data_IF_256282502252
#
_entry.id   IF_256282502252
#
_cell.length_a   1.000
_cell.length_b   1.000
_cell.length_c   1.000
_cell.angle_alpha   90.00
_cell.angle_beta   90.00
_cell.angle_gamma   90.00
#
_symmetry.space_group_name_H-M   'P 1'
#
loop_
_entity.id
_entity.type
_entity.pdbx_description
1 polymer ?
#
# COMPACT_ATOMS: atom_id res chain seq x y z
N UNK A 1 10.72 -15.18 -14.43
CA UNK A 1 12.21 -15.71 -14.20
C UNK A 1 12.17 -14.40 -12.94
N UNK A 2 13.24 -14.75 -12.05
CA UNK A 2 13.62 -13.82 -10.57
C UNK A 2 14.80 -12.53 -11.88
N UNK A 3 14.33 -11.93 -11.74
CA UNK A 3 15.53 -10.69 -11.89
C UNK A 3 16.72 -10.77 -10.68
N UNK A 4 17.88 -10.89 -11.09
CA UNK A 4 19.12 -10.73 -10.03
C UNK A 4 19.16 -9.40 -9.47
N UNK A 5 19.32 -9.20 -8.49
CA UNK A 5 19.92 -7.68 -7.89
C UNK A 5 21.17 -7.56 -8.27
N UNK A 6 21.10 -6.33 -8.63
CA UNK A 6 22.37 -5.58 -8.93
C UNK A 6 23.29 -5.20 -7.91
N UNK A 7 24.55 -5.76 -7.30
CA UNK A 7 25.33 -5.88 -6.27
C UNK A 7 25.90 -4.45 -5.89
N UNK A 8 25.22 -3.69 -5.88
CA UNK A 8 25.45 -1.94 -5.98
C UNK A 8 24.46 -1.28 -5.65
N UNK A 9 22.95 -1.40 -5.57
CA UNK A 9 22.19 -1.13 -4.34
C UNK A 9 22.12 -1.59 -3.07
N UNK A 10 22.88 -1.01 -2.45
CA UNK A 10 22.50 -0.69 -0.98
C UNK A 10 20.94 -0.30 -0.50
N UNK A 11 19.56 -1.31 -0.36
CA UNK A 11 18.61 -0.92 -0.04
C UNK A 11 17.99 -0.80 1.61
N UNK A 12 17.20 -0.01 1.82
CA UNK A 12 17.53 -0.03 3.32
C UNK A 12 16.54 -1.46 3.75
N UNK A 13 17.36 -1.26 5.31
CA UNK A 13 16.63 -2.94 5.59
C UNK A 13 15.42 -3.09 5.75
N UNK A 14 14.63 -2.52 5.29
CA UNK A 14 13.07 -3.15 5.86
C UNK A 14 12.01 -3.11 4.51
N UNK A 15 13.08 -3.18 3.74
CA UNK A 15 11.88 -3.42 2.40
C UNK A 15 11.42 -4.58 1.26
N UNK A 16 10.17 -4.27 1.62
CA UNK A 16 9.19 -4.96 0.82
C UNK A 16 9.30 -5.72 -0.68
N UNK A 17 9.46 -6.96 -0.97
CA UNK A 17 9.96 -7.15 -2.66
C UNK A 17 8.37 -8.03 -2.74
N UNK A 18 7.70 -7.90 -3.56
CA UNK A 18 6.55 -8.36 -4.04
C UNK A 18 6.36 -9.34 -5.24
N UNK A 19 6.46 -10.67 -5.11
CA UNK A 19 6.62 -11.69 -6.08
C UNK A 19 5.01 -12.05 -6.20
N UNK A 20 4.17 -11.22 -7.22
CA UNK A 20 3.02 -11.84 -7.81
C UNK A 20 2.96 -12.44 -8.33
N UNK A 21 3.24 -13.99 -8.75
CA UNK A 21 2.97 -15.33 -9.44
C UNK A 21 1.10 -15.10 -9.63
N UNK A 22 0.39 -14.94 -10.31
CA UNK A 22 -1.21 -15.68 -10.55
C UNK A 22 -1.71 -15.96 -9.44
N UNK A 23 -0.62 -16.78 -8.16
CA UNK A 23 -1.19 -17.44 -7.21
C UNK A 23 -0.67 -16.94 -6.06
N UNK A 24 -0.07 -16.15 -5.66
CA UNK A 24 1.11 -15.54 -4.65
C UNK A 24 1.14 -13.67 -4.53
N UNK A 25 0.67 -13.96 -3.13
CA UNK A 25 1.60 -12.99 -2.66
C UNK A 25 2.90 -12.99 -1.19
N UNK A 26 4.20 -12.50 -1.50
CA UNK A 26 5.43 -13.00 -0.85
C UNK A 26 5.05 -11.03 0.12
N UNK A 27 5.23 -10.85 1.16
CA UNK A 27 6.04 -9.71 1.66
C UNK A 27 7.28 -10.12 2.54
N UNK A 28 7.95 -9.76 2.20
CA UNK A 28 9.20 -10.20 3.34
C UNK A 28 10.41 -8.75 3.90
N UNK A 29 10.28 -9.22 4.94
CA UNK A 29 11.49 -8.09 5.69
C UNK A 29 12.76 -8.50 5.63
N UNK A 30 13.66 -8.29 4.49
CA UNK A 30 15.01 -8.78 4.51
C UNK A 30 15.80 -8.34 5.96
N UNK A 31 16.03 -7.82 6.40
CA UNK A 31 16.64 -7.14 7.98
C UNK A 31 16.35 -7.84 9.01
N UNK A 32 15.02 -8.23 8.74
CA UNK A 32 14.19 -8.94 10.41
C UNK A 32 14.04 -10.76 9.52
N UNK A 33 14.64 -11.13 8.25
CA UNK A 33 14.44 -12.65 8.47
C UNK A 33 13.34 -13.09 8.36
N UNK A 34 12.15 -12.09 7.82
CA UNK A 34 10.24 -12.59 8.44
C UNK A 34 10.12 -12.61 6.73
N UNK A 35 9.18 -13.54 6.49
CA UNK A 35 8.10 -13.55 4.91
C UNK A 35 6.52 -13.89 5.77
N UNK A 36 5.70 -13.42 4.60
CA UNK A 36 5.05 -13.92 4.56
C UNK A 36 4.46 -14.25 3.21
N UNK A 37 3.69 -15.58 2.88
CA UNK A 37 2.80 -15.94 1.57
C UNK A 37 1.60 -15.97 1.73
N UNK A 38 0.61 -15.27 0.93
CA UNK A 38 -0.49 -15.49 0.84
C UNK A 38 -0.81 -15.76 -0.42
N UNK A 39 -2.06 -17.35 0.09
CA UNK A 39 -2.41 -18.03 -1.32
C UNK A 39 -3.80 -17.40 -1.01
N UNK A 40 -4.71 -16.77 -1.73
CA UNK A 40 -5.50 -15.65 -2.10
C UNK A 40 -6.90 -16.87 -2.87
N UNK A 41 -6.65 -17.60 -3.18
CA UNK A 41 -7.22 -18.56 -3.95
C UNK A 41 -7.06 -20.06 -3.33
N UNK A 42 -6.37 -20.51 -2.70
CA UNK A 42 -6.44 -21.54 -1.22
C UNK A 42 -7.09 -20.67 -0.04
N UNK A 43 -7.51 -19.42 -0.34
CA UNK A 43 -7.60 -18.71 1.07
C UNK A 43 -6.48 -19.72 2.51
N UNK A 44 -5.48 -19.12 2.37
CA UNK A 44 -3.91 -19.92 2.62
C UNK A 44 -2.76 -18.56 3.45
N UNK A 45 -2.67 -18.53 4.30
CA UNK A 45 -1.37 -17.26 4.65
C UNK A 45 -0.09 -18.22 4.92
N UNK A 46 0.88 -18.07 5.04
CA UNK A 46 1.98 -18.80 5.69
C UNK A 46 2.80 -17.41 6.03
N UNK A 47 3.50 -17.47 7.34
CA UNK A 47 4.47 -17.09 8.26
C UNK A 47 5.77 -17.09 8.20
N UNK A 48 6.92 -17.09 7.69
CA UNK A 48 7.97 -17.52 8.34
C UNK A 48 9.02 -16.80 8.91
N UNK A 49 9.78 -17.69 9.62
CA UNK A 49 10.82 -17.20 10.30
C UNK A 49 12.48 -17.57 9.85
N UNK A 50 12.74 -16.89 8.60
CA UNK A 50 14.04 -17.23 8.29
C UNK A 50 15.10 -17.61 8.55
N UNK A 51 15.26 -16.80 10.55
CA UNK A 51 16.45 -17.48 11.08
C UNK A 51 16.29 -18.72 11.88
N UNK A 52 14.92 -19.12 12.32
CA UNK A 52 14.91 -20.63 13.38
C UNK A 52 14.53 -21.73 12.16
N UNK A 53 13.55 -21.26 10.96
CA UNK A 53 13.05 -22.27 10.17
C UNK A 53 11.45 -22.51 10.17
N UNK A 54 11.27 -22.04 11.52
CA UNK A 54 9.84 -21.74 11.66
C UNK A 54 8.52 -21.11 10.48
N UNK A 55 7.60 -22.40 10.48
CA UNK A 55 6.26 -21.56 10.07
C UNK A 55 4.88 -21.66 10.31
N UNK A 56 4.12 -20.82 10.29
CA UNK A 56 2.79 -21.16 10.43
C UNK A 56 1.97 -20.45 9.40
N UNK A 57 1.26 -21.53 9.03
CA UNK A 57 0.18 -21.73 8.21
C UNK A 57 -1.46 -21.53 8.27
N UNK A 58 -2.26 -20.46 7.93
CA UNK A 58 -3.34 -20.41 8.40
C UNK A 58 -4.75 -21.03 7.39
N UNK A 59 -5.53 -21.07 7.46
CA UNK A 59 -6.63 -21.66 6.77
C UNK A 59 -7.41 -20.50 7.18
N UNK A 60 -7.88 -19.92 6.92
CA UNK A 60 -8.83 -18.48 7.83
C UNK A 60 -10.02 -18.60 7.34
N UNK A 61 -10.61 -19.47 6.17
CA UNK A 61 -12.33 -19.45 5.90
C UNK A 61 -12.38 -20.83 7.17
N UNK A 62 -11.19 -21.18 7.49
CA UNK A 62 -11.80 -22.31 8.82
C UNK A 62 -11.36 -22.25 9.88
N UNK A 63 -11.24 -20.89 10.11
CA UNK A 63 -10.37 -20.59 11.23
C UNK A 63 -9.36 -21.25 12.52
N UNK A 64 -8.61 -21.92 11.84
CA UNK A 64 -7.93 -22.30 12.41
C UNK A 64 -6.10 -22.77 11.31
N UNK A 65 -4.96 -22.73 11.87
CA UNK A 65 -3.80 -22.95 11.72
C UNK A 65 -2.99 -24.17 12.10
N UNK A 66 -1.89 -24.18 11.21
CA UNK A 66 -0.94 -25.14 12.19
C UNK A 66 0.59 -24.28 12.31
N UNK A 67 1.75 -24.75 13.08
CA UNK A 67 2.64 -24.01 13.49
C UNK A 67 3.76 -25.82 13.01
N UNK A 68 4.75 -25.30 12.12
CA UNK A 68 5.78 -25.58 11.79
C UNK A 68 7.19 -25.59 12.30
N UNK A 69 7.79 -26.08 13.42
CA UNK A 69 8.57 -25.58 13.92
C UNK A 69 9.96 -25.85 13.28
N UNK A 70 11.03 -25.73 13.05
CA UNK A 70 11.70 -25.38 12.45
C UNK A 70 12.66 -26.54 12.62
N UNK A 71 13.17 -27.28 11.40
CA UNK A 71 14.01 -28.60 11.38
C UNK A 71 13.17 -29.54 11.50
N UNK A 72 11.73 -29.30 11.78
CA UNK A 72 11.01 -31.05 11.73
C UNK A 72 10.72 -30.76 9.87
N UNK A 73 10.73 -30.01 9.29
CA UNK A 73 10.42 -30.01 7.24
C UNK A 73 11.52 -29.86 7.02
N UNK A 74 11.64 -30.28 5.60
CA UNK A 74 12.53 -29.73 4.40
C UNK A 74 11.73 -28.50 3.76
N UNK A 75 10.58 -28.59 3.84
CA UNK A 75 9.79 -27.58 2.87
C UNK A 75 9.37 -25.97 3.35
N UNK A 76 10.25 -25.80 4.85
CA UNK A 76 9.70 -24.37 5.67
C UNK A 76 11.04 -23.67 4.94
N UNK A 77 10.89 -22.05 4.77
CA UNK A 77 12.16 -21.54 4.93
C UNK A 77 12.89 -21.18 5.58
N UNK A 78 14.61 -21.43 5.91
CA UNK A 78 15.71 -21.52 6.68
C UNK A 78 16.90 -20.51 5.94
N UNK A 79 17.19 -19.43 6.51
CA UNK A 79 18.25 -19.06 5.37
C UNK A 79 19.56 -19.55 5.97
N UNK A 80 19.58 -20.46 6.84
CA UNK A 80 21.31 -21.37 7.26
C UNK A 80 21.27 -22.36 6.33
N UNK A 81 20.01 -22.98 5.46
CA UNK A 81 19.71 -23.76 4.31
C UNK A 81 19.75 -23.40 2.87
N UNK A 82 19.10 -22.12 2.70
CA UNK A 82 18.62 -21.20 1.63
C UNK A 82 18.40 -20.10 1.17
N UNK A 83 18.83 -19.36 0.47
CA UNK A 83 18.61 -17.78 0.72
C UNK A 83 16.87 -17.79 0.35
N UNK A 84 16.62 -16.23 0.64
CA UNK A 84 15.50 -15.44 0.60
C UNK A 84 15.04 -16.01 -1.23
N UNK A 85 16.23 -15.33 -1.93
CA UNK A 85 15.62 -15.37 -3.19
C UNK A 85 15.66 -16.67 -4.19
N UNK A 86 16.33 -18.02 -3.49
CA UNK A 86 16.61 -19.45 -3.92
C UNK A 86 15.23 -19.72 -3.62
N UNK A 87 14.86 -19.72 -2.38
CA UNK A 87 13.45 -20.58 -2.06
C UNK A 87 12.68 -19.67 -2.61
N UNK A 88 11.83 -18.29 -2.65
CA UNK A 88 10.60 -17.94 -2.86
C UNK A 88 11.24 -17.69 -4.69
N UNK A 89 11.77 -18.07 -5.34
CA UNK A 89 12.08 -18.78 -6.39
C UNK A 89 10.73 -20.06 -7.18
N UNK A 90 10.60 -20.57 -6.10
CA UNK A 90 9.63 -21.79 -6.15
C UNK A 90 9.12 -22.09 -4.99
N UNK A 91 8.45 -21.32 -4.61
CA UNK A 91 8.37 -21.69 -2.77
C UNK A 91 6.73 -23.00 -3.12
N UNK A 92 7.28 -23.33 -1.48
CA UNK A 92 6.64 -24.23 -1.42
C UNK A 92 5.07 -23.85 -0.89
N UNK A 93 4.04 -24.72 -2.06
CA UNK A 93 2.30 -23.87 -2.17
C UNK A 93 2.03 -24.37 -0.45
N UNK A 94 1.05 -23.10 -0.40
CA UNK A 94 0.53 -23.49 0.85
C UNK A 94 -0.41 -24.36 1.54
N UNK A 95 -1.28 -24.51 0.48
CA UNK A 95 -2.06 -25.26 0.65
C UNK A 95 -1.36 -26.99 1.05
N UNK A 96 0.13 -27.25 0.44
CA UNK A 96 1.08 -28.26 1.16
C UNK A 96 1.83 -28.16 1.84
N UNK A 97 2.33 -26.83 2.44
CA UNK A 97 2.85 -26.44 3.64
C UNK A 97 1.92 -26.96 4.92
N UNK A 98 -0.09 -26.17 4.76
CA UNK A 98 -0.95 -26.84 5.90
C UNK A 98 -0.87 -28.07 6.06
N UNK A 99 -0.51 -28.92 5.14
CA UNK A 99 -1.03 -30.53 5.13
C UNK A 99 0.33 -30.81 5.83
N UNK A 100 1.05 -30.45 5.66
CA UNK A 100 2.64 -30.80 6.35
C UNK A 100 2.46 -30.16 7.76
N UNK A 101 1.89 -29.31 8.60
CA UNK A 101 1.85 -29.03 9.52
C UNK A 101 0.82 -30.07 9.85
N UNK A 102 -0.15 -30.28 9.54
CA UNK A 102 -0.98 -31.16 10.09
C UNK A 102 -0.76 -32.52 10.52
N UNK A 103 0.07 -32.82 9.79
CA UNK A 103 0.94 -34.04 10.04
C UNK A 103 2.04 -34.19 10.81
N UNK A 104 3.14 -33.09 11.19
CA UNK A 104 3.74 -32.98 11.51
C UNK A 104 4.59 -32.05 12.76
N UNK A 105 3.15 -30.89 12.41
CA UNK A 105 3.41 -29.49 13.10
C UNK A 105 2.23 -29.31 14.27
N UNK A 106 2.16 -28.45 14.95
CA UNK A 106 0.66 -28.51 15.97
C UNK A 106 -0.25 -27.50 15.45
N UNK A 107 -1.37 -28.10 15.82
CA UNK A 107 -2.67 -27.81 15.34
C UNK A 107 -2.42 -26.33 16.35
N UNK A 108 -3.35 -24.97 15.62
CA UNK A 108 -3.50 -23.85 16.33
C UNK A 108 -4.66 -23.70 16.43
N UNK A 109 -5.88 -23.15 17.09
CA UNK A 109 -7.17 -22.77 17.36
C UNK A 109 -6.88 -21.93 17.81
N UNK A 110 -8.16 -20.52 17.68
CA UNK A 110 -7.90 -19.45 17.89
C UNK A 110 -8.20 -18.97 19.84
N UNK A 111 -9.19 -20.37 20.39
CA UNK A 111 -9.03 -20.46 21.90
C UNK A 111 -7.69 -20.75 22.49
N UNK A 112 -6.83 -22.09 21.56
CA UNK A 112 -6.28 -22.61 22.71
C UNK A 112 -4.47 -22.18 22.39
N UNK A 113 -3.89 -21.23 21.56
CA UNK A 113 -2.83 -20.76 21.14
C UNK A 113 -2.32 -20.71 22.37
N UNK A 114 -0.99 -21.21 22.94
CA UNK A 114 -0.01 -20.81 24.03
C UNK A 114 0.81 -19.53 23.91
N UNK A 115 1.11 -19.24 25.33
CA UNK A 115 1.87 -17.89 25.07
C UNK A 115 2.94 -17.73 24.30
N UNK A 116 3.60 -19.04 24.23
CA UNK A 116 5.24 -18.93 23.63
C UNK A 116 4.86 -19.02 22.37
N UNK A 117 3.87 -19.33 21.61
CA UNK A 117 3.43 -19.37 20.04
C UNK A 117 3.04 -17.88 20.07
N UNK A 118 1.75 -17.45 20.54
CA UNK A 118 1.55 -15.96 20.71
C UNK A 118 2.93 -15.15 20.40
N UNK A 119 4.11 -15.27 21.00
CA UNK A 119 5.08 -14.20 21.25
C UNK A 119 5.80 -14.90 20.09
N UNK A 120 6.02 -15.53 19.26
CA UNK A 120 6.52 -15.77 18.28
C UNK A 120 5.82 -15.74 16.82
N UNK A 121 4.91 -15.81 16.73
CA UNK A 121 3.81 -14.61 16.17
C UNK A 121 3.96 -13.59 15.73
N UNK A 122 4.28 -13.06 16.90
CA UNK A 122 3.96 -11.59 17.12
C UNK A 122 5.57 -10.86 16.84
N UNK A 123 6.26 -11.82 16.84
CA UNK A 123 7.71 -11.75 16.32
C UNK A 123 7.82 -11.89 15.07
N UNK A 124 6.87 -12.03 14.45
CA UNK A 124 7.36 -12.46 12.46
C UNK A 124 6.26 -11.26 12.15
N UNK A 125 5.38 -10.77 13.10
CA UNK A 125 4.20 -9.72 12.36
C UNK A 125 4.78 -8.16 12.39
N UNK A 126 4.94 -8.36 13.98
CA UNK A 126 5.68 -6.97 13.69
C UNK A 126 6.61 -6.05 12.92
N UNK A 127 7.32 -6.84 12.46
CA UNK A 127 8.51 -6.09 11.34
C UNK A 127 7.60 -6.17 10.22
N UNK A 128 6.24 -7.00 9.65
CA UNK A 128 5.72 -7.41 8.60
C UNK A 128 4.55 -5.65 8.44
N UNK A 129 3.89 -5.19 9.99
CA UNK A 129 3.01 -4.27 10.25
C UNK A 129 3.27 -3.91 11.68
N UNK A 130 4.04 -2.46 12.33
CA UNK A 130 4.14 -2.03 13.44
C UNK A 130 2.84 -2.10 14.42
N UNK A 131 1.89 -1.99 14.16
CA UNK A 131 0.49 -2.18 14.57
C UNK A 131 0.42 -3.34 15.74
N UNK A 132 0.95 -4.55 15.44
CA UNK A 132 0.53 -5.54 15.70
C UNK A 132 1.48 -6.59 16.67
N UNK A 133 2.05 -5.08 17.42
CA UNK A 133 3.01 -5.48 18.92
C UNK A 133 2.25 -6.27 20.29
N UNK A 134 1.32 -6.44 20.02
CA UNK A 134 0.73 -7.19 21.04
C UNK A 134 0.77 -8.71 21.12
N UNK A 135 1.02 -8.97 21.53
CA UNK A 135 1.15 -10.87 22.04
C UNK A 135 -0.42 -11.50 22.36
N UNK A 136 -1.51 -10.64 22.93
CA UNK A 136 -2.42 -11.06 22.97
C UNK A 136 -3.59 -10.94 22.20
N UNK A 137 -3.47 -10.03 21.00
CA UNK A 137 -3.86 -10.57 20.03
C UNK A 137 -3.73 -11.25 18.53
N UNK A 138 -2.51 -11.32 18.70
CA UNK A 138 -1.77 -11.89 17.52
C UNK A 138 -2.44 -12.53 16.72
N UNK A 139 -2.77 -13.46 16.65
CA UNK A 139 -4.03 -14.84 16.19
C UNK A 139 -4.94 -14.03 15.25
N UNK A 140 -5.87 -13.44 16.25
CA UNK A 140 -7.31 -13.01 15.88
C UNK A 140 -6.96 -11.78 15.43
N UNK A 141 -5.65 -10.94 15.13
CA UNK A 141 -4.90 -9.98 14.47
C UNK A 141 -4.74 -10.99 13.08
N UNK A 142 -4.07 -12.11 13.06
CA UNK A 142 -3.66 -12.46 11.52
C UNK A 142 -4.67 -13.03 11.08
N UNK A 143 -5.88 -13.82 11.75
CA UNK A 143 -7.17 -14.72 11.03
C UNK A 143 -7.68 -12.87 10.49
N UNK A 144 -7.45 -12.01 11.26
CA UNK A 144 -8.48 -10.68 10.52
C UNK A 144 -7.55 -9.97 9.53
N UNK A 145 -6.46 -10.00 9.49
CA UNK A 145 -5.73 -9.67 8.32
C UNK A 145 -5.30 -10.83 7.27
N UNK A 146 -5.90 -11.84 6.98
CA UNK A 146 -5.68 -12.55 6.24
C UNK A 146 -6.60 -13.06 5.67
N UNK A 147 -7.43 -12.97 6.46
CA UNK A 147 -9.62 -13.07 5.75
C UNK A 147 -9.62 -11.68 4.95
N UNK A 148 -9.30 -10.64 5.47
CA UNK A 148 -9.64 -8.88 5.25
C UNK A 148 -8.54 -9.02 4.09
N UNK A 149 -7.46 -9.08 4.22
CA UNK A 149 -5.91 -8.96 3.20
C UNK A 149 -6.83 -10.38 2.01
N UNK A 150 -7.25 -11.10 1.83
CA UNK A 150 -7.79 -12.02 0.90
C UNK A 150 -9.04 -12.09 0.90
N UNK A 151 -9.90 -11.72 1.08
CA UNK A 151 -11.35 -11.38 0.75
C UNK A 151 -11.25 -9.85 -0.01
N UNK A 152 -10.22 -8.92 0.18
CA UNK A 152 -9.87 -7.94 -1.10
C UNK A 152 -9.15 -8.25 -1.87
N UNK A 153 -7.98 -8.79 -1.75
CA UNK A 153 -6.81 -9.00 -2.87
C UNK A 153 -7.70 -10.23 -3.91
N UNK A 154 -8.32 -10.73 -3.02
CA UNK A 154 -9.48 -11.58 -3.91
C UNK A 154 -9.99 -10.99 -4.97
N UNK A 155 -11.15 -10.14 -4.32
CA UNK A 155 -12.15 -9.64 -5.05
C UNK A 155 -11.29 -8.48 -6.20
N UNK A 156 -10.19 -7.71 -5.75
CA UNK A 156 -9.92 -7.08 -6.32
C UNK A 156 -8.53 -7.53 -7.35
N UNK A 157 -7.59 -8.64 -7.40
CA UNK A 157 -6.65 -8.98 -7.94
C UNK A 157 -7.18 -10.05 -8.57
N UNK A 158 -8.12 -11.12 -8.63
CA UNK A 158 -8.58 -12.21 -9.12
C UNK A 158 -9.09 -11.69 -10.48
N UNK A 159 -9.87 -10.73 -10.75
CA UNK A 159 -9.90 -10.04 -11.79
C UNK A 159 -8.85 -9.82 -12.70
N UNK A 160 -8.24 -8.86 -11.98
CA UNK A 160 -6.79 -7.97 -12.71
C UNK A 160 -6.02 -9.57 -13.35
N UNK A 161 -5.76 -10.37 -12.72
CA UNK A 161 -5.50 -11.65 -13.32
C UNK A 161 -5.64 -11.79 -14.90
N UNK A 162 -6.54 -11.58 -15.45
CA UNK A 162 -6.59 -12.32 -16.85
C UNK A 162 -6.44 -10.77 -17.43
N UNK A 163 -5.92 -9.68 -17.48
CA UNK A 163 -5.74 -8.75 -18.05
C UNK A 163 -4.06 -8.12 -18.02
N UNK A 164 -3.37 -9.04 -17.12
CA UNK A 164 -1.98 -8.35 -16.26
C UNK A 164 -0.74 -9.36 -16.81
N UNK A 165 -0.06 -8.77 -17.24
CA UNK A 165 1.39 -9.14 -17.17
C UNK A 165 2.51 -9.97 -16.62
N UNK A 166 4.04 -9.95 -16.71
CA UNK A 166 4.49 -10.31 -15.34
C UNK A 166 4.72 -9.25 -14.28
N UNK A 167 4.48 -9.62 -12.87
CA UNK A 167 4.61 -9.42 -11.96
C UNK A 167 5.86 -9.30 -10.92
N UNK A 168 6.77 -8.50 -10.90
CA UNK A 168 7.72 -8.27 -10.13
C UNK A 168 7.66 -6.74 -9.56
N UNK A 169 8.03 -6.39 -8.94
CA UNK A 169 7.57 -5.18 -7.90
C UNK A 169 8.36 -5.26 -6.81
N UNK A 170 9.40 -4.22 -7.00
CA UNK A 170 10.16 -3.53 -5.76
C UNK A 170 9.28 -2.70 -4.85
N UNK A 171 8.90 -3.26 -3.48
CA UNK A 171 8.06 -2.24 -2.96
C UNK A 171 8.44 -1.67 -1.72
N UNK A 172 7.98 -0.04 -1.29
CA UNK A 172 8.44 0.68 -0.77
C UNK A 172 7.68 0.67 0.35
N UNK A 173 6.61 -0.35 0.78
CA UNK A 173 5.44 -0.26 1.73
C UNK A 173 5.44 -1.60 2.13
N UNK A 174 4.32 -1.74 3.41
CA UNK A 174 3.89 -2.36 4.08
C UNK A 174 2.74 -3.15 3.97
N UNK A 175 2.26 -4.76 4.38
CA UNK A 175 1.08 -4.96 3.91
C UNK A 175 -0.34 -4.04 3.95
N UNK A 176 -0.28 -3.33 4.63
CA UNK A 176 -1.63 -2.19 4.52
C UNK A 176 -1.46 -1.30 3.64
N UNK A 177 -0.25 -0.67 2.79
CA UNK A 177 -0.37 -0.13 1.62
C UNK A 177 -0.70 -0.72 0.70
N UNK A 178 0.34 -2.16 0.27
CA UNK A 178 -0.55 -3.13 -0.67
C UNK A 178 -2.11 -3.38 -0.67
N UNK A 179 -2.79 -3.38 0.01
CA UNK A 179 -3.94 -3.54 0.36
C UNK A 179 -5.02 -2.28 -0.32
N UNK A 180 -4.25 -1.22 0.46
CA UNK A 180 -4.85 0.22 -0.05
C UNK A 180 -4.87 0.44 -1.34
N UNK A 181 -3.64 0.13 -2.35
CA UNK A 181 -2.85 0.37 -3.36
C UNK A 181 -3.88 -0.56 -4.15
N UNK A 182 -4.27 -1.98 -3.97
CA UNK A 182 -5.00 -2.71 -4.69
C UNK A 182 -6.49 -2.51 -4.70
N UNK A 183 -7.17 -1.91 -3.71
CA UNK A 183 -8.48 -1.38 -3.17
C UNK A 183 -8.14 0.30 -4.60
N UNK A 184 -7.24 0.32 -4.41
CA UNK A 184 -7.25 2.37 -5.45
C UNK A 184 -7.34 1.72 -6.73
N UNK A 185 -6.63 0.22 -7.16
CA UNK A 185 -6.70 0.16 -8.35
C UNK A 185 -8.01 -0.74 -9.11
N UNK A 186 -8.51 -1.02 -7.96
CA UNK A 186 -9.56 -1.86 -7.89
C UNK A 186 -11.12 -0.75 -8.39
N UNK A 187 -11.14 0.18 -7.64
CA UNK A 187 -12.07 1.23 -7.60
C UNK A 187 -12.10 2.15 -8.86
N UNK A 188 -10.68 2.68 -9.71
CA UNK A 188 -9.81 3.12 -10.11
C UNK A 188 -10.83 2.18 -11.56
N UNK A 189 -10.80 1.74 -11.74
CA UNK A 189 -10.96 0.47 -12.89
C UNK A 189 -12.41 0.17 -12.79
N UNK A 190 -13.06 0.23 -11.62
CA UNK A 190 -14.81 -0.25 -11.63
C UNK A 190 -15.34 1.32 -12.30
N UNK A 191 -14.81 2.43 -12.47
CA UNK A 191 -15.17 3.74 -13.52
C UNK A 191 -15.36 3.37 -14.68
N UNK A 192 -14.73 1.89 -15.72
CA UNK A 192 -14.65 1.97 -16.72
C UNK A 192 -15.19 0.95 -17.16
N UNK A 193 -16.03 0.19 -16.20
CA UNK A 193 -17.21 -0.66 -15.99
C UNK A 193 -16.54 -2.15 -15.69
N UNK A 194 -15.59 -1.71 -14.90
CA UNK A 194 -14.79 -2.96 -14.34
C UNK A 194 -13.60 -3.87 -15.59
N UNK A 195 -13.49 -4.58 -14.58
CA UNK A 195 -11.89 -5.82 -15.54
C UNK A 195 -12.96 -5.86 -16.93
N UNK A 196 -14.16 -6.60 -16.78
CA UNK A 196 -14.57 -7.23 -18.05
C UNK A 196 -14.52 -5.78 -19.40
N UNK A 197 -14.61 -4.56 -19.10
CA UNK A 197 -14.17 -3.71 -19.86
C UNK A 197 -13.00 -3.17 -20.31
N UNK A 198 -11.70 -3.36 -19.68
CA UNK A 198 -10.81 -3.53 -19.53
C UNK A 198 -9.99 -4.71 -20.77
N UNK A 199 -10.89 -6.28 -20.45
CA UNK A 199 -10.34 -7.17 -21.29
C UNK A 199 -11.12 -7.23 -22.66
N UNK A 200 -12.05 -6.51 -22.95
CA UNK A 200 -12.87 -6.42 -24.35
C UNK A 200 -12.17 -5.50 -24.94
N UNK A 201 -11.17 -4.63 -24.44
CA UNK A 201 -10.95 -3.57 -25.01
C UNK A 201 -9.02 -4.11 -25.22
N UNK A 202 -8.22 -5.23 -24.72
CA UNK A 202 -7.59 -5.85 -24.48
C UNK A 202 -6.55 -4.62 -23.87
N UNK A 203 -6.92 -4.33 -23.26
CA UNK A 203 -6.18 -3.12 -22.09
C UNK A 203 -5.06 -3.90 -21.52
N UNK A 204 -3.60 -3.76 -21.62
CA UNK A 204 -2.56 -4.82 -21.38
C UNK A 204 -1.90 -3.41 -19.66
N UNK A 205 -2.26 -4.14 -18.65
CA UNK A 205 -1.52 -3.19 -17.48
C UNK A 205 -0.40 -4.31 -16.55
N UNK A 206 0.80 -3.43 -16.99
CA UNK A 206 1.73 -3.95 -15.93
C UNK A 206 2.01 -3.08 -14.41
N UNK A 207 1.49 -4.33 -13.70
CA UNK A 207 1.55 -3.94 -12.54
C UNK A 207 2.94 -4.04 -11.99
N UNK A 208 3.97 -4.43 -12.46
CA UNK A 208 5.25 -4.58 -11.71
C UNK A 208 5.57 -3.04 -12.36
N UNK A 209 5.16 -1.82 -13.03
CA UNK A 209 5.29 -0.99 -13.38
C UNK A 209 4.51 0.18 -12.30
N UNK A 210 3.18 -0.44 -11.84
CA UNK A 210 2.52 0.31 -10.53
C UNK A 210 3.03 -0.13 -9.31
N UNK A 211 3.70 -1.03 -9.36
CA UNK A 211 4.46 -1.54 -7.34
C UNK A 211 5.32 -0.99 -7.72
N UNK A 212 6.05 -0.50 -8.51
CA UNK A 212 7.09 0.40 -9.09
C UNK A 212 7.08 1.66 -8.72
N UNK A 213 5.90 2.14 -8.58
CA UNK A 213 5.92 3.79 -8.62
C UNK A 213 5.97 4.07 -7.33
N UNK A 214 6.56 5.53 -7.56
CA UNK A 214 6.85 5.99 -6.21
C UNK A 214 5.96 6.78 -4.96
N UNK A 215 4.87 7.34 -6.15
CA UNK A 215 3.37 8.00 -5.54
C UNK A 215 2.37 7.40 -6.10
N UNK A 216 1.35 7.47 -5.66
CA UNK A 216 0.25 7.52 -6.07
C UNK A 216 -0.24 7.69 -7.50
N UNK A 217 0.65 9.73 -7.86
CA UNK A 217 0.77 10.39 -8.83
C UNK A 217 0.89 9.55 -10.06
N UNK A 218 2.24 8.71 -9.53
CA UNK A 218 2.58 8.24 -10.71
C UNK A 218 2.20 7.10 -11.18
N UNK A 219 0.83 6.64 -10.14
CA UNK A 219 0.39 5.48 -10.58
C UNK A 219 -0.60 5.99 -11.66
N UNK A 220 -1.54 6.53 -11.08
CA UNK A 220 -2.59 7.42 -11.75
C UNK A 220 -1.93 8.07 -13.17
N UNK A 221 -0.87 8.52 -13.25
CA UNK A 221 -0.01 9.00 -14.74
C UNK A 221 -0.19 7.74 -15.59
N UNK A 222 0.51 6.87 -15.20
CA UNK A 222 0.79 5.48 -15.80
C UNK A 222 -0.55 4.99 -16.16
N UNK A 223 -1.44 5.00 -15.42
CA UNK A 223 -2.92 4.46 -16.06
C UNK A 223 -3.94 5.45 -16.67
N UNK A 224 -3.39 6.91 -16.61
CA UNK A 224 -4.03 7.80 -17.54
C UNK A 224 -3.23 7.50 -19.14
N UNK A 225 -2.14 7.53 -18.94
CA UNK A 225 -1.05 6.58 -20.75
C UNK A 225 -2.07 5.56 -20.59
N UNK A 226 -1.96 4.66 -20.15
CA UNK A 226 -2.57 3.27 -20.54
C UNK A 226 -4.18 2.99 -20.94
N UNK A 227 -4.76 3.90 -20.11
CA UNK A 227 -6.34 4.24 -21.06
C UNK A 227 -6.44 4.93 -21.87
N UNK A 228 -6.20 6.42 -22.29
CA UNK A 228 -6.65 7.15 -23.11
C UNK A 228 -6.83 6.48 -24.42
N UNK A 229 -5.49 5.46 -25.17
CA UNK A 229 -5.85 5.20 -26.44
C UNK A 229 -7.04 3.94 -26.64
N UNK A 230 -7.71 3.69 -25.32
CA UNK A 230 -8.84 2.68 -25.24
C UNK A 230 -9.89 3.17 -24.75
N UNK A 231 -10.04 4.27 -23.97
CA UNK A 231 -11.08 5.32 -23.25
C UNK A 231 -11.51 6.07 -23.39
N UNK A 232 -13.00 6.68 -24.19
CA UNK A 232 -12.88 8.31 -23.27
C UNK A 232 -13.00 8.86 -21.88
N UNK A 233 -11.12 9.33 -21.56
CA UNK A 233 -10.98 9.55 -20.40
C UNK A 233 -11.89 10.65 -19.72
N UNK A 234 -12.25 11.53 -20.76
CA UNK A 234 -12.63 12.97 -20.38
C UNK A 234 -14.47 12.00 -19.73
N UNK A 235 -15.27 11.35 -20.31
CA UNK A 235 -16.37 11.03 -19.74
C UNK A 235 -15.86 10.04 -18.44
N UNK A 236 -14.87 9.16 -18.91
CA UNK A 236 -14.59 8.17 -17.61
C UNK A 236 -14.34 8.75 -16.31
N UNK A 237 -13.80 9.94 -16.38
CA UNK A 237 -13.05 10.36 -14.80
C UNK A 237 -13.18 11.52 -14.87
N UNK A 238 -13.82 12.44 -15.59
CA UNK A 238 -13.87 14.05 -15.47
C UNK A 238 -14.74 14.44 -14.22
N UNK A 239 -16.10 13.70 -13.58
CA UNK A 239 -15.96 13.29 -12.51
C UNK A 239 -15.37 13.44 -11.30
N UNK A 240 -14.27 12.76 -11.62
CA UNK A 240 -13.65 12.00 -10.28
C UNK A 240 -12.67 13.19 -10.31
N UNK A 241 -11.65 13.27 -11.17
CA UNK A 241 -10.73 14.24 -11.64
C UNK A 241 -10.88 16.00 -11.71
N UNK A 242 -11.78 16.26 -12.03
CA UNK A 242 -12.21 17.72 -11.47
C UNK A 242 -12.88 18.38 -10.60
N UNK A 243 -12.87 17.10 -9.58
CA UNK A 243 -13.01 17.64 -8.13
C UNK A 243 -12.00 17.46 -7.23
N UNK A 244 -11.72 18.70 -6.40
CA UNK A 244 -10.35 18.39 -6.20
C UNK A 244 -10.57 17.30 -4.72
N UNK A 245 -11.25 17.13 -3.64
CA UNK A 245 -11.57 15.88 -2.82
C UNK A 245 -11.56 14.74 -3.73
N UNK A 246 -12.23 14.48 -4.70
CA UNK A 246 -11.87 12.97 -5.13
C UNK A 246 -11.13 12.64 -6.27
N UNK A 247 -9.82 13.81 -6.42
CA UNK A 247 -8.82 13.91 -6.91
C UNK A 247 -7.77 13.25 -5.82
N UNK A 248 -7.73 13.74 -4.69
CA UNK A 248 -7.06 13.62 -3.35
C UNK A 248 -7.30 11.96 -3.02
N UNK A 249 -8.61 12.01 -2.85
CA UNK A 249 -8.79 10.45 -2.98
C UNK A 249 -8.56 9.47 -3.65
N UNK A 250 -8.59 9.63 -5.12
CA UNK A 250 -8.21 8.97 -5.68
C UNK A 250 -6.56 8.56 -5.60
N UNK A 251 -5.73 9.42 -5.21
CA UNK A 251 -4.58 9.22 -5.37
C UNK A 251 -3.87 9.22 -4.02
N UNK A 252 -4.54 9.47 -3.32
CA UNK A 252 -4.55 8.61 -2.09
C UNK A 252 -4.98 7.11 -1.75
N UNK A 253 -5.47 6.62 -2.76
CA UNK A 253 -5.89 5.44 -2.45
C UNK A 253 -5.05 4.69 -3.48
N UNK A 254 -4.59 5.01 -4.88
CA UNK A 254 -3.59 4.56 -5.83
C UNK A 254 -2.17 4.53 -4.71
N UNK A 255 -2.05 5.16 -3.60
CA UNK A 255 -0.76 5.35 -2.60
C UNK A 255 -0.69 4.35 -1.63
N UNK A 256 -1.90 3.55 -1.53
CA UNK A 256 -2.22 2.32 -0.40
C UNK A 256 -2.75 3.41 0.55
N UNK A 257 -3.33 4.57 0.36
CA UNK A 257 -3.61 4.97 1.58
C UNK A 257 -2.94 5.12 3.02
N UNK A 258 -1.66 5.08 2.46
CA UNK A 258 -0.65 5.05 3.88
C UNK A 258 -0.39 6.23 4.81
N UNK A 259 0.01 6.55 5.69
CA UNK A 259 -0.20 7.38 6.61
C UNK A 259 1.56 8.32 6.36
N UNK A 260 2.47 7.93 5.47
CA UNK A 260 3.96 8.07 5.91
C UNK A 260 4.64 8.41 4.57
N UNK A 261 5.65 8.85 4.19
CA UNK A 261 6.07 9.32 2.97
C UNK A 261 5.44 10.32 2.70
N UNK A 262 5.89 10.36 1.23
CA UNK A 262 4.93 11.62 0.13
C UNK A 262 3.73 11.07 -0.11
N UNK A 263 3.43 9.80 -0.08
CA UNK A 263 1.60 9.32 0.05
C UNK A 263 1.07 10.14 1.48
N UNK A 264 1.38 9.81 2.13
CA UNK A 264 0.96 10.56 3.80
C UNK A 264 1.13 11.34 3.82
N UNK A 265 2.13 12.34 3.23
CA UNK A 265 1.63 13.84 2.99
C UNK A 265 0.32 13.98 1.99
N UNK A 266 0.30 13.64 1.11
CA UNK A 266 -1.20 13.71 0.22
C UNK A 266 -2.40 13.18 0.97
N UNK A 267 -1.95 12.29 2.19
CA UNK A 267 -3.44 11.62 2.68
C UNK A 267 -3.55 12.73 3.63
N UNK A 268 -2.80 13.87 4.29
CA UNK A 268 -2.81 14.84 5.28
C UNK A 268 -3.68 15.79 4.68
N UNK A 269 -3.52 16.37 3.37
CA UNK A 269 -4.19 17.37 2.29
C UNK A 269 -5.59 16.91 2.13
N UNK A 270 -5.64 15.61 1.54
CA UNK A 270 -6.73 15.09 1.22
C UNK A 270 -7.92 15.59 2.40
N UNK A 271 -7.03 15.35 3.50
CA UNK A 271 -7.96 15.57 5.04
C UNK A 271 -8.35 17.46 5.40
N UNK A 272 -7.23 17.81 5.00
CA UNK A 272 -7.70 19.09 4.76
C UNK A 272 -8.85 19.52 4.69
N UNK A 273 -8.48 19.26 2.26
CA UNK A 273 -9.45 19.36 1.96
C UNK A 273 -10.72 19.47 2.28
N UNK A 274 -11.44 17.94 2.25
CA UNK A 274 -12.30 17.55 3.23
C UNK A 274 -13.21 18.06 4.62
N UNK A 275 -12.09 18.56 5.56
CA UNK A 275 -12.30 19.47 6.05
C UNK A 275 -13.16 21.16 5.74
N UNK A 276 -12.45 21.53 4.93
CA UNK A 276 -12.70 22.87 4.20
C UNK A 276 -14.04 22.76 3.48
N UNK A 277 -14.60 21.34 2.68
CA UNK A 277 -15.82 21.27 2.14
C UNK A 277 -16.42 21.06 3.27
N UNK A 278 -16.19 20.92 4.89
CA UNK A 278 -17.32 20.21 5.79
C UNK A 278 -17.75 18.96 5.70
N UNK A 279 -16.74 18.43 5.03
CA UNK A 279 -16.87 16.76 4.58
C UNK A 279 -16.27 15.97 5.94
N UNK A 280 -15.63 16.29 6.50
CA UNK A 280 -14.28 16.35 8.10
C UNK A 280 -14.58 16.79 9.19
N UNK A 281 -13.94 16.23 10.08
CA UNK A 281 -13.53 17.41 11.38
C UNK A 281 -12.19 17.71 11.68
N UNK A 282 -11.70 18.98 11.97
CA UNK A 282 -10.76 19.43 12.73
C UNK A 282 -9.52 17.85 13.75
N UNK A 283 -10.81 17.46 14.54
CA UNK A 283 -9.80 16.12 14.92
C UNK A 283 -9.46 15.00 14.39
N UNK A 284 -10.21 14.90 13.02
CA UNK A 284 -9.83 13.89 12.19
C UNK A 284 -8.39 14.36 11.27
N UNK A 285 -8.52 15.37 10.96
CA UNK A 285 -7.36 16.47 10.26
C UNK A 285 -5.53 16.36 11.89
N UNK A 286 -6.30 16.58 13.09
CA UNK A 286 -5.25 16.25 13.80
C UNK A 286 -4.80 15.03 13.89
N UNK A 287 -5.36 14.00 13.96
CA UNK A 287 -5.02 12.78 14.07
C UNK A 287 -4.35 12.43 12.64
N UNK A 288 -4.47 12.67 11.83
CA UNK A 288 -3.81 12.27 10.71
C UNK A 288 -2.48 13.12 10.84
N UNK A 289 -2.67 14.41 11.03
CA UNK A 289 -1.46 14.97 11.12
C UNK A 289 -0.57 13.90 12.34
N UNK A 290 -0.75 14.00 13.39
CA UNK A 290 -0.25 13.15 14.31
C UNK A 290 0.17 12.04 14.27
N UNK A 291 -0.38 10.93 12.93
CA UNK A 291 0.29 10.28 12.33
C UNK A 291 1.17 10.26 12.04
N UNK A 292 1.02 11.16 10.44
CA UNK A 292 2.43 11.32 9.45
C UNK A 292 3.36 12.00 10.53
N UNK A 293 2.98 13.17 11.28
CA UNK A 293 4.41 13.44 12.39
C UNK A 293 5.26 12.76 12.70
N UNK A 294 4.24 11.54 13.56
CA UNK A 294 4.96 10.42 14.75
C UNK A 294 5.51 9.18 13.61
N UNK A 295 5.41 9.22 12.64
CA UNK A 295 5.91 8.01 11.54
C UNK A 295 7.89 8.45 11.72
N UNK A 296 8.66 7.77 11.78
CA UNK A 296 9.83 7.66 11.75
C UNK A 296 10.61 7.87 10.18
N UNK A 297 9.85 7.72 9.67
CA UNK A 297 9.76 7.12 8.24
C UNK A 297 9.15 8.61 7.24
N UNK A 298 8.33 9.33 7.52
CA UNK A 298 7.28 10.08 7.07
C UNK A 298 8.20 11.37 6.51
N UNK A 299 9.54 11.69 6.94
CA UNK A 299 10.12 13.29 7.13
C UNK A 299 11.02 12.85 5.58
N UNK A 300 10.99 12.97 4.79
CA UNK A 300 11.95 12.63 3.53
C UNK A 300 12.29 14.13 3.36
N UNK A 301 13.55 14.64 3.54
CA UNK A 301 14.40 15.71 2.97
C UNK A 301 14.60 15.54 1.24
N UNK A 302 13.40 16.78 0.99
CA UNK A 302 12.81 16.99 0.14
C UNK A 302 11.27 16.97 -0.55
N UNK A 303 10.65 16.72 0.21
CA UNK A 303 9.07 16.49 0.35
C UNK A 303 8.58 17.78 -0.62
N UNK A 304 8.76 18.55 -0.81
CA UNK A 304 8.34 20.11 -1.42
C UNK A 304 9.03 20.16 -2.83
N UNK A 305 10.15 19.79 -2.94
CA UNK A 305 10.68 19.59 -4.27
C UNK A 305 9.88 18.41 -4.95
N UNK A 306 9.69 16.99 -4.07
CA UNK A 306 9.13 16.00 -4.89
C UNK A 306 7.53 16.58 -5.20
N UNK A 307 6.59 16.98 -4.42
CA UNK A 307 5.22 17.62 -4.40
C UNK A 307 5.61 18.26 -6.04
N UNK A 308 6.29 19.32 -5.77
CA UNK A 308 5.97 20.05 -7.34
C UNK A 308 6.77 19.28 -8.03
N UNK A 309 7.09 18.55 -8.28
CA UNK A 309 7.61 17.75 -9.26
C UNK A 309 6.66 16.48 -9.97
N UNK A 310 6.54 15.82 -9.52
CA UNK A 310 5.38 14.65 -9.36
C UNK A 310 3.73 15.66 -9.59
N UNK A 311 3.30 16.99 -9.30
CA UNK A 311 2.36 17.59 -10.14
C UNK A 311 2.51 18.25 -11.17
N UNK A 312 3.78 18.66 -11.89
CA UNK A 312 4.10 19.04 -12.78
C UNK A 312 4.23 17.31 -13.59
N UNK A 313 4.83 16.71 -13.54
CA UNK A 313 4.73 15.67 -14.37
C UNK A 313 2.76 15.11 -14.44
N UNK A 314 2.20 15.22 -13.43
CA UNK A 314 0.66 14.73 -13.74
C UNK A 314 -0.08 15.89 -14.66
N UNK A 315 0.74 17.33 -14.70
CA UNK A 315 0.63 18.48 -15.37
C UNK A 315 0.93 17.88 -17.50
N UNK A 316 2.22 17.53 -17.23
CA UNK A 316 2.75 17.17 -18.46
C UNK A 316 2.14 15.95 -18.72
N UNK A 317 1.72 14.60 -18.90
CA UNK A 317 0.76 13.89 -18.87
C UNK A 317 -0.36 14.13 -19.56
N UNK A 318 -1.28 15.17 -18.38
CA UNK A 318 -2.59 15.28 -19.20
C UNK A 318 -2.59 16.05 -20.70
N UNK A 319 -1.58 17.16 -20.37
CA UNK A 319 -1.39 17.86 -21.77
C UNK A 319 -0.55 16.82 -22.88
N UNK A 320 0.40 16.28 -22.63
CA UNK A 320 0.87 15.49 -23.73
C UNK A 320 -0.29 14.48 -24.07
N UNK A 321 -1.38 13.86 -23.43
CA UNK A 321 -2.42 12.96 -23.86
C UNK A 321 -3.75 14.21 -24.60
N UNK A 322 -3.35 15.53 -24.86
CA UNK A 322 -4.64 16.08 -25.26
C UNK A 322 -5.62 16.29 -24.21
N UNK A 323 -5.61 16.30 -23.05
CA UNK A 323 -6.73 15.98 -22.51
C UNK A 323 -6.77 17.41 -21.72
N UNK A 324 -5.83 18.28 -21.51
CA UNK A 324 -6.24 19.48 -20.74
C UNK A 324 -7.54 20.23 -20.72
N UNK A 325 -8.68 20.45 -21.57
CA UNK A 325 -10.07 20.51 -21.84
C UNK A 325 -11.00 19.59 -21.20
N UNK A 326 -10.78 18.45 -21.56
CA UNK A 326 -11.77 17.20 -20.32
C UNK A 326 -11.63 17.41 -18.99
N UNK A 327 -9.83 17.72 -18.78
CA UNK A 327 -9.40 17.62 -17.15
C UNK A 327 -9.55 19.31 -16.60
N UNK A 328 -10.30 20.03 -17.56
CA UNK A 328 -10.07 21.86 -17.18
C UNK A 328 -10.12 22.16 -15.33
N UNK A 329 -10.81 21.55 -14.61
CA UNK A 329 -11.00 21.80 -13.21
C UNK A 329 -9.58 21.26 -12.32
N UNK A 330 -9.02 19.64 -13.18
CA UNK A 330 -7.96 19.43 -12.59
C UNK A 330 -6.57 19.84 -12.66
N UNK A 331 -6.23 20.49 -14.07
CA UNK A 331 -5.41 21.53 -14.93
C UNK A 331 -5.15 23.00 -14.12
N UNK A 332 -6.49 23.82 -13.46
CA UNK A 332 -6.54 24.23 -12.92
C UNK A 332 -5.76 24.09 -11.50
N UNK A 333 -6.38 23.00 -10.63
CA UNK A 333 -5.76 22.97 -9.59
C UNK A 333 -4.19 22.83 -9.64
N UNK A 334 -3.73 21.93 -10.41
CA UNK A 334 -2.27 21.69 -10.47
C UNK A 334 -1.20 22.99 -11.20
N UNK A 335 -2.03 23.93 -12.17
CA UNK A 335 -1.40 25.08 -12.01
C UNK A 335 -1.28 25.91 -10.87
N UNK A 336 -2.66 25.77 -9.78
CA UNK A 336 -2.52 26.77 -8.93
C UNK A 336 -1.48 26.54 -7.51
N UNK A 337 -1.34 24.90 -7.76
CA UNK A 337 -0.62 24.31 -6.87
C UNK A 337 1.31 24.30 -7.20
N UNK A 338 1.14 24.51 -8.66
CA UNK A 338 2.73 24.71 -8.58
C UNK A 338 3.13 26.48 -8.70
N UNK A 339 1.56 26.93 -9.19
CA UNK A 339 2.36 28.78 -8.98
C UNK A 339 2.27 29.30 -7.38
N UNK A 340 2.38 28.25 -6.60
CA UNK A 340 2.19 28.76 -5.18
C UNK A 340 0.91 29.33 -4.93
N UNK A 341 -0.14 29.25 -5.64
CA UNK A 341 -1.51 30.59 -5.64
C UNK A 341 -2.72 29.28 -5.01
N UNK A 342 -2.39 28.46 -4.71
CA UNK A 342 -4.24 27.49 -4.62
C UNK A 342 -4.46 28.24 -3.37
N UNK A 343 -6.25 28.66 -3.89
CA UNK A 343 -6.76 29.07 -2.97
C UNK A 343 -8.22 28.30 -2.66
N UNK A 344 -8.66 28.22 -1.65
CA UNK A 344 -10.02 27.19 -1.93
C UNK A 344 -10.76 27.68 -0.49
N UNK A 345 -11.61 27.81 -1.53
CA UNK A 345 -12.89 28.70 -0.14
C UNK A 345 -12.47 29.77 0.65
N UNK A 346 -11.31 30.80 -0.48
CA UNK A 346 -11.20 31.75 0.80
C UNK A 346 -9.84 31.50 2.15
N UNK A 347 -9.70 30.35 1.14
CA UNK A 347 -8.30 29.92 2.41
C UNK A 347 -7.20 29.67 1.27
N UNK A 348 -6.03 30.07 2.13
CA UNK A 348 -4.99 29.94 1.01
C UNK A 348 -4.55 28.38 1.68
N UNK A 349 -4.33 27.55 0.55
CA UNK A 349 -3.68 26.70 0.82
C UNK A 349 -2.58 26.33 0.38
N UNK A 350 -1.97 27.04 -0.57
CA UNK A 350 -0.52 26.92 -0.60
C UNK A 350 0.22 27.18 0.94
N UNK A 351 0.17 28.14 1.75
CA UNK A 351 0.58 28.23 2.43
C UNK A 351 0.07 27.05 4.03
N UNK A 352 -0.70 26.32 3.30
CA UNK A 352 -0.97 25.29 4.74
C UNK A 352 0.14 24.18 4.03
N UNK A 353 -0.01 24.18 2.94
CA UNK A 353 0.77 22.64 2.41
C UNK A 353 2.32 23.29 2.58
N UNK A 354 2.41 24.56 3.07
CA UNK A 354 3.78 24.55 3.14
C UNK A 354 4.50 24.68 4.29
N UNK A 355 3.36 24.85 5.42
CA UNK A 355 3.02 25.00 7.20
C UNK A 355 3.60 23.30 7.10
N UNK A 356 2.99 22.06 6.24
CA UNK A 356 2.79 20.57 6.33
C UNK A 356 4.16 20.33 6.02
N UNK A 357 4.76 20.90 4.59
CA UNK A 357 6.19 20.42 4.45
C UNK A 357 6.81 20.86 5.31
N UNK A 358 6.99 22.12 6.21
CA UNK A 358 7.95 22.34 7.05
C UNK A 358 7.82 21.91 8.48
N UNK A 359 6.81 20.65 8.49
CA UNK A 359 6.86 19.86 9.61
C UNK A 359 8.57 19.35 10.28
N UNK A 360 9.00 19.45 11.16
CA UNK A 360 10.14 19.40 11.78
C UNK A 360 10.26 18.28 12.43
N UNK A 361 10.23 17.09 11.94
CA UNK A 361 10.45 16.01 13.14
C UNK A 361 9.34 14.98 14.48
N UNK A 362 9.42 13.59 14.12
CA UNK A 362 8.76 12.82 15.37
C UNK A 362 8.95 13.48 16.69
N UNK A 363 7.81 13.64 17.14
CA UNK A 363 7.50 13.81 18.55
C UNK A 363 6.95 14.69 19.27
N UNK A 364 7.05 16.31 18.50
CA UNK A 364 6.47 17.50 19.14
C UNK A 364 5.36 17.59 19.21
N UNK A 365 4.09 17.69 19.86
CA UNK A 365 2.87 17.62 19.99
C UNK A 365 2.65 19.51 19.64
N UNK A 366 4.03 20.37 19.93
CA UNK A 366 3.82 21.57 19.52
C UNK A 366 3.57 21.78 18.13
N UNK A 367 4.41 21.16 17.15
CA UNK A 367 3.94 21.16 16.06
C UNK A 367 2.66 20.77 15.24
N UNK A 368 2.11 19.46 15.54
CA UNK A 368 0.99 19.71 15.48
C UNK A 368 0.25 20.39 15.98
N UNK A 369 -0.36 21.12 17.46
CA UNK A 369 -1.46 21.92 17.81
C UNK A 369 -0.98 23.20 16.65
N UNK A 370 0.29 23.62 16.52
CA UNK A 370 0.29 25.07 16.18
C UNK A 370 -0.11 25.01 14.39
N UNK A 371 -0.25 24.17 13.41
CA UNK A 371 -0.54 23.18 12.29
C UNK A 371 -2.23 23.03 12.84
N UNK A 372 -2.75 22.63 13.64
CA UNK A 372 -4.07 22.76 13.70
C UNK A 372 -4.88 24.01 14.51
N UNK A 373 -4.35 24.89 15.17
CA UNK A 373 -4.34 26.18 15.60
C UNK A 373 -4.27 26.88 14.47
N UNK A 374 -3.52 27.34 13.78
CA UNK A 374 -2.94 28.08 12.43
C UNK A 374 -4.22 27.70 10.97
N UNK A 375 -4.97 26.46 11.06
CA UNK A 375 -5.31 26.41 10.52
C UNK A 375 -6.83 26.20 11.16
N UNK A 376 -7.18 26.63 12.30
CA UNK A 376 -8.40 26.85 12.79
C UNK A 376 -8.65 28.43 12.69
N UNK A 377 -7.65 29.03 13.01
CA UNK A 377 -7.88 30.54 12.60
C UNK A 377 -7.61 31.16 11.30
N UNK A 378 -7.51 30.19 10.05
CA UNK A 378 -7.68 30.34 8.74
C UNK A 378 -8.97 29.96 8.24
N UNK A 379 -9.61 28.81 8.62
CA UNK A 379 -11.05 28.60 8.50
C UNK A 379 -11.95 29.22 9.07
N UNK A 380 -12.11 29.49 10.33
CA UNK A 380 -12.75 29.72 10.91
C UNK A 380 -12.86 31.41 10.96
#
# INVERSE_FOLDING_TARGET
>A
MLVPIPDNLKLPDNMFQINARLKYYIPYNKAQSKAGLLDYHHNISVFYDGLTGDAFAFYYEQGHGVFIPGGTSDQTWDIKRQKYEEYFENPVAPPRLFKTGEKHGYQLYPDEISETIALKLSQILTPLSPDYSSQCQALATILFISKTTSDRLKTSLSGLETVVGDINGRNRGDFRWLIGMAEGIADYFSMFGGIDALNQKHVHLDLAKVLNQQSGIHVLCYFVETLAPHFDLGTKLGKHLNSQPDFFVLICKLGGGISYGFDGFVCVILEIVKYNYGENSIENVAANLKTYVGDARAVTSNLGQKWHTFIQELQETIKGLELDRAFGGLMELLQDIVGGNWVQKGINMSEIVEEVINVEIPGSECSVIKIVNDLKKKIC
#
